data_IF_668353007110
#
_entry.id   IF_668353007110
#
_cell.length_a   1.000
_cell.length_b   1.000
_cell.length_c   1.000
_cell.angle_alpha   90.00
_cell.angle_beta   90.00
_cell.angle_gamma   90.00
#
_symmetry.space_group_name_H-M   'P 1'
#
loop_
_entity.id
_entity.type
_entity.pdbx_description
1 polymer ?
#
# COMPACT_ATOMS: atom_id res chain seq x y z
N UNK A 1 -21.24 -3.29 -3.70
CA UNK A 1 -20.01 -2.34 -4.42
C UNK A 1 -20.26 -3.12 -6.18
N UNK A 2 -19.41 -2.06 -6.07
CA UNK A 2 -19.57 -2.04 -7.77
C UNK A 2 -18.37 -2.35 -8.19
N UNK A 3 -18.35 -3.17 -9.07
CA UNK A 3 -17.45 -3.85 -10.06
C UNK A 3 -16.97 -2.54 -11.41
N UNK A 4 -15.96 -2.46 -11.72
CA UNK A 4 -15.56 -1.30 -12.65
C UNK A 4 -14.50 -2.64 -14.14
N UNK A 5 -15.03 -3.13 -14.92
CA UNK A 5 -13.64 -3.63 -15.79
C UNK A 5 -12.41 -2.65 -16.34
N UNK A 6 -12.43 -1.73 -16.63
CA UNK A 6 -11.56 -0.85 -16.92
C UNK A 6 -11.03 0.40 -15.65
N UNK A 7 -10.22 0.59 -15.68
CA UNK A 7 -9.28 1.77 -14.99
C UNK A 7 -9.99 3.23 -15.64
N UNK A 8 -10.73 3.90 -14.68
CA UNK A 8 -11.50 4.80 -15.08
C UNK A 8 -10.58 6.41 -15.53
N UNK A 9 -10.73 6.60 -16.74
CA UNK A 9 -9.74 8.00 -17.32
C UNK A 9 -10.47 9.39 -17.30
N UNK A 10 -11.67 9.44 -16.59
CA UNK A 10 -12.27 10.78 -16.53
C UNK A 10 -11.93 11.46 -14.84
N UNK A 11 -11.64 12.29 -14.98
CA UNK A 11 -11.72 13.56 -13.49
C UNK A 11 -12.93 13.42 -12.86
N UNK A 12 -13.93 13.61 -13.56
CA UNK A 12 -15.44 13.22 -13.29
C UNK A 12 -15.49 12.30 -12.43
N UNK A 13 -15.22 11.38 -12.61
CA UNK A 13 -15.46 10.04 -12.11
C UNK A 13 -15.00 9.90 -10.62
N UNK A 14 -14.15 10.29 -10.93
CA UNK A 14 -12.57 10.83 -9.60
C UNK A 14 -12.85 11.68 -8.75
N UNK A 15 -13.83 13.02 -9.15
CA UNK A 15 -14.41 13.67 -8.08
C UNK A 15 -15.47 13.55 -7.80
N UNK A 16 -16.51 12.63 -7.89
CA UNK A 16 -17.50 12.32 -8.07
C UNK A 16 -17.89 11.27 -6.57
N UNK A 17 -16.87 10.67 -6.59
CA UNK A 17 -16.28 9.82 -5.30
C UNK A 17 -16.42 10.53 -4.05
N UNK A 18 -17.08 9.95 -3.07
CA UNK A 18 -17.08 10.22 -1.49
C UNK A 18 -17.37 9.08 -0.68
N UNK A 19 -16.49 9.65 0.16
CA UNK A 19 -16.66 8.38 1.64
C UNK A 19 -16.60 6.92 0.84
N UNK A 20 -15.17 6.41 0.25
CA UNK A 20 -15.84 4.86 -0.20
C UNK A 20 -14.26 4.78 0.02
N UNK A 21 -14.34 3.41 -0.68
CA UNK A 21 -12.94 2.65 -1.03
C UNK A 21 -12.92 1.78 -2.18
N UNK A 22 -11.79 2.53 -2.79
CA UNK A 22 -11.41 2.14 -4.26
C UNK A 22 -10.47 1.23 -4.31
N UNK A 23 -10.76 0.03 -4.93
CA UNK A 23 -9.96 -1.00 -5.00
C UNK A 23 -8.95 -1.11 -6.74
N UNK A 24 -7.74 -1.00 -6.67
CA UNK A 24 -7.70 -0.82 -7.78
C UNK A 24 -6.63 -2.41 -7.97
N UNK A 25 -7.11 -3.80 -8.58
CA UNK A 25 -6.35 -4.53 -8.61
C UNK A 25 -5.65 -4.89 -9.61
N UNK A 26 -4.63 -5.62 -9.72
CA UNK A 26 -3.66 -5.81 -10.78
C UNK A 26 -3.83 -4.79 -12.68
N UNK A 27 -4.31 -3.57 -11.89
CA UNK A 27 -4.05 -2.87 -12.81
C UNK A 27 -2.50 -1.87 -12.93
N UNK A 28 -1.74 -1.97 -12.39
CA UNK A 28 -0.30 -1.21 -11.90
C UNK A 28 0.22 -0.76 -13.24
N UNK A 29 0.06 -1.40 -14.26
CA UNK A 29 1.27 -1.22 -15.47
C UNK A 29 0.16 0.10 -15.72
N UNK A 30 -1.02 0.27 -15.77
CA UNK A 30 -1.69 1.39 -16.77
C UNK A 30 -2.35 2.72 -15.62
N UNK A 31 -2.44 2.27 -14.30
CA UNK A 31 -2.47 3.04 -13.23
C UNK A 31 -0.88 4.06 -13.42
N UNK A 32 0.01 3.11 -13.03
CA UNK A 32 1.98 4.12 -13.06
C UNK A 32 2.33 4.83 -14.17
N UNK A 33 1.41 4.55 -15.62
CA UNK A 33 1.63 5.39 -16.47
C UNK A 33 0.41 6.24 -16.86
N UNK A 34 -1.05 6.57 -15.98
CA UNK A 34 -1.26 7.76 -16.25
C UNK A 34 -1.41 8.54 -15.49
N UNK A 35 -1.39 10.04 -15.57
CA UNK A 35 -1.34 11.18 -14.91
C UNK A 35 -2.47 11.43 -14.23
N UNK A 36 -3.69 11.18 -14.67
CA UNK A 36 -4.72 10.95 -13.88
C UNK A 36 -4.92 10.31 -12.29
N UNK A 37 -4.16 9.00 -12.47
CA UNK A 37 -4.60 8.26 -11.52
C UNK A 37 -3.54 8.81 -10.70
N UNK A 38 -2.14 9.25 -10.85
CA UNK A 38 -0.69 10.15 -10.14
C UNK A 38 -1.86 11.54 -9.10
N UNK A 39 -2.49 12.19 -10.14
CA UNK A 39 -3.54 12.97 -9.84
C UNK A 39 -4.48 12.72 -8.51
N UNK A 40 -4.97 11.23 -8.86
CA UNK A 40 -5.40 10.51 -7.44
C UNK A 40 -4.89 10.37 -6.26
N UNK A 41 -3.84 9.80 -6.71
CA UNK A 41 -2.87 9.45 -5.08
C UNK A 41 -2.68 11.09 -4.82
N UNK A 42 -1.93 11.91 -5.72
CA UNK A 42 -1.41 13.12 -5.10
C UNK A 42 -2.73 14.04 -4.27
N UNK A 43 -3.77 14.66 -5.19
CA UNK A 43 -5.06 15.25 -5.13
C UNK A 43 -6.33 14.64 -4.47
N UNK A 44 -6.91 14.12 -5.18
CA UNK A 44 -7.93 13.89 -5.66
C UNK A 44 -8.93 13.28 -3.95
N UNK A 45 -8.01 12.04 -4.36
CA UNK A 45 -8.30 10.99 -2.49
C UNK A 45 -8.18 12.06 -1.25
N UNK A 46 -7.76 12.74 -0.78
CA UNK A 46 -7.72 13.63 -0.26
C UNK A 46 -8.44 15.19 0.48
N UNK A 47 -8.68 15.40 -0.93
CA UNK A 47 -10.03 16.33 -1.45
C UNK A 47 -11.29 16.05 -1.37
N UNK A 48 -11.73 14.98 -1.92
CA UNK A 48 -12.94 14.20 -1.55
C UNK A 48 -13.10 13.59 -0.73
N UNK A 49 -12.53 12.90 -0.32
CA UNK A 49 -12.25 12.00 1.15
C UNK A 49 -12.62 10.91 0.50
N UNK A 50 -12.11 9.98 -0.12
CA UNK A 50 -12.02 8.75 -0.33
C UNK A 50 -10.47 7.87 -0.23
N UNK A 51 -10.76 6.35 -0.01
CA UNK A 51 -9.49 5.60 -0.27
C UNK A 51 -9.00 5.15 -1.67
N UNK A 52 -7.95 4.73 -1.49
CA UNK A 52 -7.43 4.28 -2.77
C UNK A 52 -6.64 3.10 -2.15
N UNK A 53 -6.95 2.14 -2.61
CA UNK A 53 -6.08 0.48 -2.36
C UNK A 53 -5.66 0.07 -3.74
N UNK A 54 -4.28 -0.40 -4.00
CA UNK A 54 -4.08 -0.55 -5.26
C UNK A 54 -2.92 -1.60 -4.60
N UNK A 55 -3.09 -2.93 -5.56
CA UNK A 55 -2.45 -4.15 -5.80
C UNK A 55 -1.14 -4.24 -6.29
N UNK A 56 -0.27 -4.84 -6.20
CA UNK A 56 0.79 -4.68 -7.48
C UNK A 56 2.09 -6.10 -7.13
N UNK A 57 2.41 -7.08 -8.09
CA UNK A 57 3.62 -7.73 -8.21
C UNK A 57 4.80 -7.07 -8.64
N UNK A 58 4.61 -5.71 -9.49
CA UNK A 58 5.72 -4.76 -9.77
C UNK A 58 5.72 -3.63 -9.55
N UNK A 59 5.43 -3.25 -8.39
CA UNK A 59 5.63 -1.54 -7.84
C UNK A 59 6.57 -0.88 -8.48
N UNK A 60 7.65 -1.72 -8.59
CA UNK A 60 9.30 -0.45 -8.68
C UNK A 60 8.66 -0.73 -10.38
N UNK A 61 8.46 -1.47 -11.02
CA UNK A 61 8.58 -0.88 -12.67
C UNK A 61 8.98 0.55 -13.04
N UNK A 62 9.74 0.94 -13.90
CA UNK A 62 10.17 2.13 -14.24
C UNK A 62 8.72 2.59 -15.14
N UNK A 63 8.04 3.65 -14.39
CA UNK A 63 6.30 4.53 -15.57
C UNK A 63 6.48 5.92 -14.93
N UNK A 64 5.82 6.46 -15.77
CA UNK A 64 5.72 8.00 -15.94
C UNK A 64 5.45 8.33 -14.57
N UNK A 65 4.12 7.72 -13.65
CA UNK A 65 3.85 8.28 -12.30
C UNK A 65 4.19 7.53 -11.33
N UNK A 66 4.99 6.18 -11.33
CA UNK A 66 5.61 5.22 -10.46
C UNK A 66 5.67 5.73 -9.16
N UNK A 67 6.58 7.01 -9.16
CA UNK A 67 6.86 7.55 -8.02
C UNK A 67 6.08 8.56 -7.69
N UNK A 68 4.91 9.17 -8.32
CA UNK A 68 4.43 9.73 -7.65
C UNK A 68 3.25 9.54 -7.20
N UNK A 69 2.94 8.14 -7.38
CA UNK A 69 1.97 7.04 -6.64
C UNK A 69 2.51 6.85 -5.64
N UNK A 70 3.75 6.49 -5.50
CA UNK A 70 4.65 5.12 -4.17
C UNK A 70 4.45 6.65 -3.09
N UNK A 71 5.50 7.76 -3.80
CA UNK A 71 5.41 8.83 -2.92
C UNK A 71 4.23 9.44 -1.99
N UNK A 72 3.00 9.49 -2.53
CA UNK A 72 1.60 9.89 -2.01
C UNK A 72 0.79 8.42 -1.30
N UNK A 73 1.39 7.29 -0.96
CA UNK A 73 1.38 6.33 -0.22
C UNK A 73 1.05 6.55 1.21
N UNK A 74 0.06 6.67 1.97
CA UNK A 74 0.25 6.07 2.96
C UNK A 74 0.73 5.17 3.65
N UNK A 75 0.23 4.07 3.35
CA UNK A 75 0.52 2.55 4.12
C UNK A 75 1.33 2.10 2.27
N UNK A 76 1.65 0.33 3.32
CA UNK A 76 1.88 -0.25 2.30
C UNK A 76 2.07 -1.59 3.41
N UNK A 77 1.31 -2.38 2.46
CA UNK A 77 1.43 -3.60 2.58
C UNK A 77 1.83 -5.02 2.02
N UNK A 78 2.96 -5.41 3.12
CA UNK A 78 3.45 -6.19 2.42
C UNK A 78 3.54 -7.59 2.39
N UNK A 79 3.36 -8.54 0.92
CA UNK A 79 3.49 -9.59 1.57
C UNK A 79 4.67 -10.46 1.23
N UNK A 80 4.95 -11.46 1.26
CA UNK A 80 6.44 -12.46 1.06
C UNK A 80 6.44 -12.89 -0.56
N UNK A 81 7.48 -12.60 -1.17
CA UNK A 81 7.77 -12.35 -2.26
C UNK A 81 8.63 -13.10 -2.33
N UNK A 82 9.03 -14.46 -2.88
CA UNK A 82 10.29 -15.56 -2.85
C UNK A 82 10.49 -15.32 -5.00
N UNK A 83 9.72 -14.21 -5.83
CA UNK A 83 10.33 -14.00 -6.96
C UNK A 83 11.31 -12.39 -6.56
N UNK A 84 10.85 -11.69 -6.09
CA UNK A 84 11.49 -10.34 -5.79
C UNK A 84 11.95 -10.00 -4.72
N UNK A 85 12.61 -10.51 -3.73
CA UNK A 85 12.87 -9.65 -2.26
C UNK A 85 13.30 -8.65 -2.26
N UNK A 86 13.95 -7.94 -3.49
CA UNK A 86 15.03 -6.52 -3.59
C UNK A 86 13.41 -6.06 -3.65
N UNK A 87 12.84 -5.62 -3.66
CA UNK A 87 11.55 -4.83 -4.02
C UNK A 87 10.60 -4.56 -2.50
N UNK A 88 10.77 -5.47 -1.77
CA UNK A 88 10.61 -5.00 -0.57
C UNK A 88 11.38 -3.95 0.61
N UNK A 89 12.65 -4.74 0.05
CA UNK A 89 14.45 -3.92 0.86
C UNK A 89 14.33 -3.02 0.23
N UNK A 90 14.05 -2.33 -1.29
CA UNK A 90 14.18 -1.04 -1.36
C UNK A 90 13.64 0.11 -0.48
N UNK A 91 11.62 -0.62 -0.53
CA UNK A 91 10.69 0.40 0.57
C UNK A 91 11.38 0.94 1.70
N UNK A 92 12.42 -0.51 2.01
CA UNK A 92 12.40 -0.10 3.68
C UNK A 92 13.54 0.26 4.03
N UNK A 93 14.41 0.23 2.54
CA UNK A 93 15.97 1.27 3.07
C UNK A 93 15.68 2.42 2.62
N UNK A 94 14.65 2.86 1.96
CA UNK A 94 13.96 4.22 1.54
C UNK A 94 13.64 4.81 3.03
N UNK A 95 12.85 4.19 3.81
CA UNK A 95 12.25 4.38 5.24
C UNK A 95 12.96 4.29 6.24
N UNK A 96 14.41 4.31 6.27
CA UNK A 96 14.98 3.62 6.97
C UNK A 96 14.21 2.69 8.56
N UNK A 97 13.62 1.96 7.62
CA UNK A 97 12.93 0.71 8.72
C UNK A 97 13.51 -0.39 8.54
N UNK A 98 14.66 -0.67 7.98
CA UNK A 98 15.04 -2.42 7.43
C UNK A 98 15.49 -3.10 8.99
N UNK A 99 15.96 -2.94 10.38
CA UNK A 99 15.63 -3.40 10.84
C UNK A 99 14.36 -4.08 11.50
N UNK A 100 13.47 -3.10 11.79
CA UNK A 100 11.98 -3.61 12.07
C UNK A 100 11.43 -4.52 11.34
N UNK A 101 11.68 -4.00 9.54
CA UNK A 101 11.25 -4.93 9.05
C UNK A 101 11.57 -6.27 8.51
N UNK A 102 12.80 -6.29 8.75
CA UNK A 102 13.75 -7.56 9.02
C UNK A 102 12.72 -8.54 10.43
N UNK A 103 12.97 -8.30 11.46
CA UNK A 103 12.16 -8.65 12.61
C UNK A 103 10.76 -8.93 12.23
N UNK A 104 10.15 -7.69 11.84
CA UNK A 104 8.49 -8.18 11.33
C UNK A 104 8.17 -9.17 10.31
N UNK A 105 9.42 -9.34 9.34
CA UNK A 105 8.99 -9.86 8.35
C UNK A 105 9.54 -11.62 8.32
N UNK A 106 10.32 -11.93 9.68
CA UNK A 106 10.47 -12.97 10.16
C UNK A 106 9.86 -13.61 10.80
N UNK A 107 8.73 -12.86 11.72
CA UNK A 107 7.48 -13.01 12.48
C UNK A 107 6.32 -13.46 11.45
N UNK A 108 6.12 -12.42 10.61
CA UNK A 108 4.82 -12.85 9.58
C UNK A 108 4.84 -13.68 8.42
N UNK A 109 5.90 -13.72 7.91
CA UNK A 109 6.24 -14.84 7.18
C UNK A 109 6.54 -16.26 7.45
N UNK A 110 6.33 -16.90 8.59
CA UNK A 110 6.20 -18.01 9.36
C UNK A 110 4.73 -18.36 9.16
N UNK A 111 3.89 -17.70 8.71
CA UNK A 111 2.54 -17.82 8.79
C UNK A 111 1.87 -17.56 7.78
N UNK A 112 1.18 -18.76 7.25
CA UNK A 112 0.35 -18.72 5.69
C UNK A 112 -0.54 -17.35 6.19
N UNK A 113 -0.11 -16.68 4.12
CA UNK A 113 -0.81 -15.27 4.04
C UNK A 113 -0.03 -14.04 4.81
N UNK A 114 1.04 -14.29 5.73
CA UNK A 114 1.45 -13.24 6.29
C UNK A 114 1.95 -12.00 5.98
N UNK A 115 1.43 -11.12 6.57
CA UNK A 115 1.98 -9.92 5.97
C UNK A 115 2.82 -8.77 6.82
N UNK A 116 3.62 -7.84 6.35
CA UNK A 116 4.21 -6.67 7.36
C UNK A 116 3.34 -5.12 6.72
N UNK A 117 2.50 -5.03 7.31
CA UNK A 117 2.24 -3.24 7.64
C UNK A 117 2.93 -2.44 7.83
N UNK A 118 3.44 -1.05 6.93
CA UNK A 118 4.59 -0.26 7.11
C UNK A 118 3.05 1.26 7.51
N UNK A 119 3.18 1.98 8.07
CA UNK A 119 2.44 2.89 8.39
C UNK A 119 3.53 4.27 7.70
N UNK A 120 2.92 5.45 6.98
CA UNK A 120 4.15 6.62 7.00
C UNK A 120 3.35 7.76 7.12
N UNK A 121 1.77 7.78 8.28
CA UNK A 121 1.12 8.55 8.55
C UNK A 121 1.81 9.47 9.34
N UNK A 122 1.94 10.36 8.92
CA UNK A 122 2.83 11.61 9.97
C UNK A 122 1.73 11.41 11.72
N UNK A 123 0.64 10.70 11.79
CA UNK A 123 -0.21 10.54 12.89
C UNK A 123 0.26 9.73 13.76
N UNK A 124 1.05 8.36 13.09
CA UNK A 124 1.44 7.37 13.74
C UNK A 124 2.75 7.82 14.28
N UNK A 125 2.93 7.68 15.49
CA UNK A 125 4.45 7.54 15.66
C UNK A 125 5.63 6.61 15.20
N UNK A 126 6.60 7.02 15.18
CA UNK A 126 7.85 6.09 14.40
C UNK A 126 7.63 4.79 15.07
N UNK A 127 7.52 4.27 16.53
CA UNK A 127 7.88 2.96 16.96
C UNK A 127 6.74 2.54 16.53
N UNK A 128 5.21 2.84 15.75
CA UNK A 128 4.18 1.94 15.57
C UNK A 128 3.87 1.88 13.96
N UNK A 129 5.58 2.60 13.25
CA UNK A 129 5.26 2.28 11.85
C UNK A 129 5.52 1.03 11.31
N UNK A 130 5.78 0.08 11.64
CA UNK A 130 5.65 -1.00 11.32
C UNK A 130 4.89 -1.86 12.41
N UNK A 131 3.75 -3.30 11.67
CA UNK A 131 3.22 -4.11 12.52
C UNK A 131 2.89 -5.12 11.54
N UNK A 132 2.75 -6.46 11.86
CA UNK A 132 2.22 -6.97 11.23
C UNK A 132 0.44 -8.00 12.45
N UNK A 133 -0.10 -8.54 11.72
CA UNK A 133 -0.98 -9.22 12.44
C UNK A 133 -2.47 -8.22 12.51
N UNK A 134 -2.48 -6.98 11.62
CA UNK A 134 -3.38 -5.95 11.72
C UNK A 134 -5.09 -6.26 11.53
N UNK A 135 -4.93 -7.29 10.60
CA UNK A 135 -6.66 -7.71 10.16
C UNK A 135 -6.48 -9.13 10.71
N UNK A 136 -5.99 -9.55 11.88
CA UNK A 136 -6.12 -10.70 12.92
C UNK A 136 -7.39 -11.40 12.79
N UNK A 137 -8.04 -12.02 12.18
CA UNK A 137 -9.39 -12.77 12.31
C UNK A 137 -9.44 -14.16 13.29
N UNK A 138 -7.83 -14.45 13.87
CA UNK A 138 -8.09 -15.32 15.04
C UNK A 138 -8.54 -14.77 16.60
N UNK A 139 -9.19 -15.12 16.91
CA UNK A 139 -10.04 -14.78 17.96
C UNK A 139 -9.06 -14.64 19.32
N UNK A 140 -8.06 -16.04 19.48
CA UNK A 140 -7.38 -16.21 20.58
C UNK A 140 -5.89 -15.60 19.97
N UNK A 141 -5.62 -14.70 18.82
CA UNK A 141 -4.26 -14.02 18.91
C UNK A 141 -4.64 -12.69 18.30
N UNK A 142 -5.66 -12.02 18.49
CA UNK A 142 -5.62 -10.38 18.35
C UNK A 142 -4.82 -9.42 18.72
N UNK A 143 -3.47 -9.41 18.77
CA UNK A 143 -2.87 -8.44 19.49
C UNK A 143 -1.75 -8.45 18.12
N UNK A 144 -2.34 -6.69 17.84
CA UNK A 144 -1.03 -6.07 16.60
C UNK A 144 0.01 -6.18 17.50
N UNK A 145 1.13 -6.71 16.16
CA UNK A 145 2.39 -6.71 17.01
C UNK A 145 3.18 -5.63 16.10
N UNK A 146 3.45 -4.74 16.62
CA UNK A 146 4.41 -3.58 16.75
C UNK A 146 5.91 -3.95 16.35
N UNK A 147 6.86 -3.72 15.89
CA UNK A 147 8.37 -3.58 15.55
C UNK A 147 9.40 -2.20 15.68
N UNK A 148 10.09 -1.90 17.04
CA UNK A 148 10.88 -0.92 17.01
C UNK A 148 12.29 -1.03 16.80
#
# INVERSE_FOLDING_TARGET
MEYIPDLPLSPEFWQSLKDCLVVIDDLWKMAANSTLIGNVFKVYARKVKFSVYITSQFFFEKASESSVIRNNCDHFLLFENYSNQKINKSIVERLDLVKQYKEASSYAYSKPYGYVLITLSRKVARPFAVCSNFFCEDPNNNFIQFFQ
#
